data_IF_634458192855
#
_entry.id   IF_634458192855
#
_cell.length_a   1.000
_cell.length_b   1.000
_cell.length_c   1.000
_cell.angle_alpha   90.00
_cell.angle_beta   90.00
_cell.angle_gamma   90.00
#
_symmetry.space_group_name_H-M   'P 1'
#
loop_
_entity.id
_entity.type
_entity.pdbx_description
1 polymer ?
#
# COMPACT_ATOMS: atom_id res chain seq x y z
N UNK A 1 32.07 -10.32 -8.95
CA UNK A 1 31.24 -9.49 -9.90
C UNK A 1 31.72 -8.82 -11.26
N UNK A 2 30.89 -8.86 -12.05
CA UNK A 2 31.34 -8.18 -13.45
C UNK A 2 30.57 -6.69 -12.75
N UNK A 3 31.43 -5.25 -13.34
CA UNK A 3 30.92 -4.15 -12.99
C UNK A 3 29.36 -3.97 -13.66
N UNK A 4 29.39 -5.21 -15.01
CA UNK A 4 27.67 -4.95 -15.83
C UNK A 4 26.82 -5.13 -14.90
N UNK A 5 26.84 -6.41 -14.42
CA UNK A 5 26.12 -7.26 -13.42
C UNK A 5 25.49 -6.25 -12.23
N UNK A 6 26.65 -4.94 -11.23
CA UNK A 6 26.16 -3.96 -11.01
C UNK A 6 24.92 -2.88 -11.19
N UNK A 7 25.45 -1.97 -12.83
CA UNK A 7 24.62 -1.52 -13.12
C UNK A 7 23.46 -2.31 -13.84
N UNK A 8 23.25 -3.49 -14.08
CA UNK A 8 22.07 -4.48 -14.58
C UNK A 8 20.87 -4.19 -13.51
N UNK A 9 21.34 -4.50 -12.34
CA UNK A 9 20.65 -4.39 -10.23
C UNK A 9 20.04 -3.33 -10.61
N UNK A 10 21.18 -2.22 -10.47
CA UNK A 10 20.68 -0.49 -10.01
C UNK A 10 19.74 0.14 -11.46
N UNK A 11 20.07 -0.08 -12.46
CA UNK A 11 18.91 -0.05 -13.31
C UNK A 11 17.66 -0.32 -13.38
N UNK A 12 17.02 -1.70 -12.59
CA UNK A 12 16.20 -2.40 -12.75
C UNK A 12 15.49 -1.73 -11.97
N UNK A 13 16.47 -1.62 -10.28
CA UNK A 13 15.82 -0.99 -9.09
C UNK A 13 15.28 0.34 -9.47
N UNK A 14 16.39 1.22 -10.35
CA UNK A 14 15.26 2.55 -10.51
C UNK A 14 14.46 2.38 -11.18
N UNK A 15 14.17 1.71 -12.26
CA UNK A 15 12.69 1.32 -13.07
C UNK A 15 11.24 0.99 -12.16
N UNK A 16 11.56 0.12 -11.23
CA UNK A 16 10.86 -0.28 -10.34
C UNK A 16 10.44 1.19 -9.45
N UNK A 17 11.18 1.24 -8.60
CA UNK A 17 10.79 2.72 -7.63
C UNK A 17 10.35 4.14 -8.54
N UNK A 18 10.67 4.41 -10.02
CA UNK A 18 9.97 5.13 -10.42
C UNK A 18 8.89 5.17 -10.75
N UNK A 19 8.34 3.48 -11.15
CA UNK A 19 6.85 2.77 -10.91
C UNK A 19 6.09 2.98 -9.90
N UNK A 20 6.79 2.75 -8.68
CA UNK A 20 6.17 2.72 -7.35
C UNK A 20 5.72 4.54 -7.41
N UNK A 21 6.63 5.49 -7.68
CA UNK A 21 6.59 6.53 -7.14
C UNK A 21 5.40 7.24 -8.28
N UNK A 22 5.26 6.50 -9.56
CA UNK A 22 3.70 7.29 -10.38
C UNK A 22 2.56 6.88 -9.71
N UNK A 23 2.89 5.38 -9.17
CA UNK A 23 1.03 4.84 -8.72
C UNK A 23 1.00 5.83 -7.29
N UNK A 24 1.95 5.91 -6.18
CA UNK A 24 1.51 7.10 -5.69
C UNK A 24 1.02 8.66 -5.87
N UNK A 25 1.57 8.69 -6.88
CA UNK A 25 0.93 10.71 -7.60
C UNK A 25 -0.30 9.93 -8.24
N UNK A 26 -1.04 8.51 -9.16
CA UNK A 26 -1.83 8.70 -9.36
C UNK A 26 -3.10 8.13 -8.22
N UNK A 27 -2.64 7.86 -6.86
CA UNK A 27 -3.28 7.69 -5.74
C UNK A 27 -3.66 8.86 -5.48
N UNK A 28 -2.53 9.72 -4.62
CA UNK A 28 -2.66 10.71 -4.14
C UNK A 28 -4.03 11.84 -5.12
N UNK A 29 -3.60 11.66 -6.35
CA UNK A 29 -4.76 12.72 -7.20
C UNK A 29 -5.98 12.03 -6.98
N UNK A 30 -6.14 10.93 -6.95
CA UNK A 30 -7.25 9.65 -6.86
C UNK A 30 -7.99 9.87 -5.42
N UNK A 31 -7.29 10.07 -4.25
CA UNK A 31 -7.24 10.68 -2.82
C UNK A 31 -8.14 11.86 -2.71
N UNK A 32 -7.87 12.88 -3.42
CA UNK A 32 -8.16 14.26 -3.29
C UNK A 32 -9.96 14.24 -4.28
N UNK A 33 -9.66 13.42 -5.44
CA UNK A 33 -10.69 13.60 -5.58
C UNK A 33 -12.02 12.77 -4.82
N UNK A 34 -11.87 11.26 -4.51
CA UNK A 34 -12.36 10.95 -3.39
C UNK A 34 -13.12 11.84 -2.72
N UNK A 35 -12.33 12.72 -2.13
CA UNK A 35 -12.31 13.25 -0.77
C UNK A 35 -13.67 14.43 -0.98
N UNK A 36 -13.54 14.76 -2.28
CA UNK A 36 -14.44 16.08 -2.54
C UNK A 36 -16.02 14.88 -3.45
N UNK A 37 -15.82 13.94 -3.37
CA UNK A 37 -17.04 12.97 -3.72
C UNK A 37 -18.38 12.81 -2.70
N UNK A 38 -19.08 12.15 -3.21
CA UNK A 38 -20.41 12.03 -2.29
C UNK A 38 -19.66 10.52 -1.29
N UNK A 39 -19.98 10.96 0.12
CA UNK A 39 -19.99 10.11 0.98
C UNK A 39 -19.36 8.24 0.78
N UNK A 40 -20.64 8.07 0.19
CA UNK A 40 -20.69 6.16 -0.48
C UNK A 40 -19.50 6.08 -0.91
N UNK A 41 -18.61 7.16 -1.39
CA UNK A 41 -16.98 6.91 -2.36
C UNK A 41 -15.96 6.97 -1.22
N UNK A 42 -16.38 8.11 -0.07
CA UNK A 42 -15.70 8.57 0.77
C UNK A 42 -14.85 7.50 1.41
N UNK A 43 -15.70 6.67 1.71
CA UNK A 43 -15.12 5.77 2.64
C UNK A 43 -14.15 4.68 2.16
N UNK A 44 -14.05 4.99 0.64
CA UNK A 44 -12.89 4.07 0.51
C UNK A 44 -11.37 4.99 0.39
N UNK A 45 -11.47 6.24 0.70
CA UNK A 45 -9.90 6.83 1.10
C UNK A 45 -9.38 6.60 2.18
N UNK A 46 -9.61 6.02 2.86
CA UNK A 46 -8.77 5.32 3.40
C UNK A 46 -7.87 4.25 3.33
N UNK A 47 -8.85 3.56 2.43
CA UNK A 47 -8.37 2.12 1.84
C UNK A 47 -7.23 2.66 0.79
N UNK A 48 -7.18 3.31 -0.42
CA UNK A 48 -6.40 3.99 -0.64
C UNK A 48 -5.14 4.52 -0.32
N UNK A 49 -5.52 5.52 0.75
CA UNK A 49 -4.47 5.88 1.83
C UNK A 49 -3.54 4.70 2.35
N UNK A 50 -3.96 3.74 2.62
CA UNK A 50 -3.30 2.44 3.29
C UNK A 50 -2.91 1.76 1.96
N UNK A 51 -3.33 1.40 0.95
CA UNK A 51 -2.39 0.84 -0.15
C UNK A 51 -1.74 1.99 -0.71
N UNK A 52 -1.64 3.57 -0.28
CA UNK A 52 -0.17 4.11 -0.64
C UNK A 52 0.81 4.12 0.93
N UNK A 53 0.66 4.05 1.77
CA UNK A 53 1.25 3.53 2.77
C UNK A 53 1.86 2.50 2.65
N UNK A 54 1.21 1.10 2.02
CA UNK A 54 1.81 -0.46 1.80
C UNK A 54 2.89 -0.21 0.44
N UNK A 55 2.35 0.85 -0.25
CA UNK A 55 3.04 1.10 -1.89
C UNK A 55 4.66 1.40 -1.76
N UNK A 56 4.61 2.79 -0.74
CA UNK A 56 5.98 3.58 -0.04
C UNK A 56 6.81 2.42 0.96
N UNK A 57 6.16 1.40 1.74
CA UNK A 57 6.99 0.68 2.88
C UNK A 57 7.83 -0.72 1.45
N UNK A 58 6.85 -0.50 0.23
CA UNK A 58 7.72 -1.58 -0.68
C UNK A 58 9.17 -0.58 -1.17
N UNK A 59 8.80 0.63 -1.74
CA UNK A 59 9.79 1.21 -1.76
C UNK A 59 10.74 1.71 -1.19
N UNK A 60 10.77 1.42 0.04
CA UNK A 60 11.64 2.13 1.37
C UNK A 60 12.51 0.82 1.37
N UNK A 61 12.22 -0.48 0.77
CA UNK A 61 12.62 -1.76 1.60
C UNK A 61 12.97 -2.71 0.09
N UNK A 62 14.58 -2.32 -0.43
CA UNK A 62 14.59 -3.36 -1.77
C UNK A 62 14.59 -5.04 -1.59
N UNK A 63 14.24 -4.93 -0.29
CA UNK A 63 14.23 -6.38 -0.28
C UNK A 63 12.72 -7.27 -0.73
N UNK A 64 12.27 -6.52 -0.75
CA UNK A 64 10.97 -6.56 -2.04
C UNK A 64 10.81 -6.42 -3.49
N UNK A 65 11.88 -5.98 -3.87
CA UNK A 65 11.84 -6.11 -5.59
C UNK A 65 12.17 -7.74 -6.21
N UNK A 66 11.02 -7.78 -6.27
CA UNK A 66 11.21 -9.71 -6.56
C UNK A 66 10.18 -9.35 -7.63
N UNK A 67 9.97 -10.28 -8.72
CA UNK A 67 9.41 -10.04 -10.07
C UNK A 67 7.97 -10.20 -9.59
N UNK A 68 8.08 -11.22 -8.76
CA UNK A 68 6.37 -11.58 -8.26
C UNK A 68 5.55 -10.12 -7.48
N UNK A 69 6.35 -9.27 -7.31
CA UNK A 69 6.17 -7.96 -6.82
C UNK A 69 5.98 -7.10 -7.52
N UNK A 70 6.91 -6.76 -8.55
CA UNK A 70 6.70 -6.19 -9.82
C UNK A 70 5.77 -6.40 -10.43
N UNK A 71 4.95 -7.64 -10.95
CA UNK A 71 4.17 -7.96 -11.11
C UNK A 71 2.73 -7.15 -10.65
N UNK A 72 2.66 -8.25 -9.59
CA UNK A 72 1.66 -7.32 -9.10
C UNK A 72 0.86 -5.64 -9.00
N UNK A 73 2.48 -5.18 -8.36
CA UNK A 73 2.78 -3.59 -8.30
C UNK A 73 2.21 -2.67 -9.51
N UNK A 74 2.79 -3.73 -11.02
CA UNK A 74 2.04 -2.74 -11.96
C UNK A 74 0.95 -3.41 -12.62
N UNK A 75 0.38 -4.38 -11.81
CA UNK A 75 -1.32 -4.92 -12.14
C UNK A 75 -2.13 -3.96 -11.57
N UNK A 76 -1.69 -3.15 -9.97
CA UNK A 76 -2.09 -2.18 -9.27
C UNK A 76 -2.37 -1.22 -10.07
N UNK A 77 -1.06 -0.36 -10.33
CA UNK A 77 -0.63 0.60 -11.37
C UNK A 77 -1.55 1.00 -12.63
N UNK A 78 -1.74 -0.20 -13.18
CA UNK A 78 -2.92 -0.41 -14.37
C UNK A 78 -4.46 0.27 -14.03
N UNK A 79 -4.88 -0.79 -12.76
CA UNK A 79 -6.36 -0.60 -12.23
C UNK A 79 -6.10 1.42 -11.74
N UNK A 80 -5.79 1.46 -10.93
CA UNK A 80 -5.68 2.66 -10.39
C UNK A 80 -5.39 3.99 -11.58
N UNK A 81 -4.55 3.42 -12.59
CA UNK A 81 -4.81 4.72 -13.63
C UNK A 81 -6.09 4.32 -14.52
N UNK A 82 -6.82 2.80 -14.74
CA UNK A 82 -8.20 3.04 -15.04
C UNK A 82 -8.98 3.90 -14.34
N UNK A 83 -9.03 3.54 -12.68
CA UNK A 83 -10.05 3.98 -11.72
C UNK A 83 -9.87 5.57 -12.32
N UNK A 84 -8.57 6.39 -12.31
CA UNK A 84 -8.31 7.65 -12.52
C UNK A 84 -9.15 8.12 -13.71
N UNK A 85 -8.89 7.65 -14.65
CA UNK A 85 -9.72 7.72 -16.01
C UNK A 85 -11.38 7.71 -15.60
N UNK A 86 -12.03 6.61 -14.91
CA UNK A 86 -13.23 6.62 -15.20
C UNK A 86 -13.57 8.01 -13.65
N UNK A 87 -12.81 8.43 -13.24
CA UNK A 87 -13.18 9.40 -12.38
C UNK A 87 -13.34 10.90 -13.03
N UNK A 88 -12.33 11.16 -13.40
CA UNK A 88 -12.10 12.14 -14.41
C UNK A 88 -12.76 12.36 -15.43
N UNK A 89 -13.47 11.15 -16.32
CA UNK A 89 -14.29 10.93 -17.15
C UNK A 89 -15.80 11.54 -16.78
N UNK A 90 -15.99 10.71 -15.83
CA UNK A 90 -17.60 10.97 -14.94
C UNK A 90 -17.62 12.37 -14.32
N UNK A 91 -16.58 13.01 -13.68
CA UNK A 91 -16.98 13.91 -13.24
C UNK A 91 -16.64 15.44 -14.23
N UNK A 92 -16.20 15.17 -15.24
CA UNK A 92 -15.77 16.41 -16.30
C UNK A 92 -17.12 17.15 -16.98
N UNK A 93 -17.68 15.62 -17.35
CA UNK A 93 -18.98 16.15 -18.03
C UNK A 93 -19.87 17.03 -17.04
N UNK A 94 -19.91 17.24 -15.54
CA UNK A 94 -20.69 17.78 -14.71
C UNK A 94 -20.82 19.46 -15.18
N UNK A 95 -20.41 19.74 -15.86
CA UNK A 95 -20.53 21.11 -16.05
C UNK A 95 -21.05 21.46 -17.76
N UNK A 96 -21.33 20.62 -18.33
CA UNK A 96 -22.37 21.01 -19.65
C UNK A 96 -23.39 20.26 -19.66
N UNK A 97 -24.54 21.30 -20.01
CA UNK A 97 -26.10 21.27 -20.10
C UNK A 97 -27.14 21.23 -19.34
N UNK A 98 -28.30 21.89 -18.89
CA UNK A 98 -29.41 21.43 -18.51
C UNK A 98 -30.63 20.39 -19.26
N UNK A 99 -30.54 20.05 -20.31
CA UNK A 99 -31.48 19.44 -20.99
C UNK A 99 -31.03 17.74 -20.98
N UNK A 100 -30.00 17.29 -20.49
CA UNK A 100 -29.72 16.13 -20.01
C UNK A 100 -29.71 15.65 -18.29
N UNK A 101 -30.66 16.25 -17.70
CA UNK A 101 -30.85 16.12 -16.55
C UNK A 101 -31.46 14.95 -15.70
N UNK A 102 -32.00 13.85 -16.99
CA UNK A 102 -32.84 12.86 -16.43
C UNK A 102 -32.29 11.78 -16.73
N UNK A 103 -31.46 11.65 -17.59
CA UNK A 103 -30.47 10.64 -18.30
C UNK A 103 -29.40 10.61 -17.39
N UNK A 104 -28.88 11.13 -16.55
CA UNK A 104 -28.01 11.60 -15.64
C UNK A 104 -28.02 10.52 -14.43
N UNK A 105 -29.06 10.67 -13.86
CA UNK A 105 -29.28 9.82 -12.53
C UNK A 105 -28.80 8.28 -12.89
N UNK A 106 -29.65 7.54 -13.99
CA UNK A 106 -28.90 6.06 -14.45
C UNK A 106 -27.45 5.66 -14.87
N UNK A 107 -26.80 6.89 -15.40
CA UNK A 107 -25.66 6.94 -15.85
C UNK A 107 -24.31 7.36 -14.42
N UNK A 108 -24.81 8.10 -13.27
CA UNK A 108 -24.28 8.18 -12.29
C UNK A 108 -23.71 7.36 -11.38
N UNK A 109 -25.43 6.13 -11.39
CA UNK A 109 -25.47 4.62 -10.54
C UNK A 109 -24.69 3.82 -11.27
N UNK A 110 -24.64 3.81 -12.71
CA UNK A 110 -23.35 2.60 -13.12
C UNK A 110 -22.13 3.19 -12.57
N UNK A 111 -21.85 4.18 -13.14
CA UNK A 111 -20.77 4.88 -12.60
C UNK A 111 -19.60 4.55 -11.42
N UNK A 112 -20.65 4.84 -10.24
CA UNK A 112 -20.72 4.84 -9.41
C UNK A 112 -20.11 3.15 -9.09
N UNK A 113 -21.53 1.79 -9.45
CA UNK A 113 -20.86 0.53 -9.75
C UNK A 113 -19.46 0.66 -9.53
N UNK A 114 -19.27 1.03 -10.90
CA UNK A 114 -17.96 0.86 -11.71
C UNK A 114 -16.81 0.89 -10.58
N UNK A 115 -16.91 2.36 -9.87
CA UNK A 115 -15.73 3.08 -9.11
C UNK A 115 -15.50 1.84 -7.72
N UNK A 116 -16.55 1.41 -7.43
CA UNK A 116 -16.81 0.71 -6.49
C UNK A 116 -16.40 -0.97 -6.99
N UNK A 117 -16.35 -1.59 -7.54
CA UNK A 117 -15.85 -2.85 -8.08
C UNK A 117 -14.02 -2.65 -8.34
N UNK A 118 -14.26 -1.17 -8.69
CA UNK A 118 -12.59 -1.06 -9.61
C UNK A 118 -11.68 -1.07 -8.10
N UNK A 119 -12.87 -0.81 -6.96
CA UNK A 119 -11.82 -0.60 -5.38
C UNK A 119 -12.30 -1.55 -4.60
N UNK A 120 -12.58 -2.07 -5.28
CA UNK A 120 -12.80 -3.75 -4.05
C UNK A 120 -11.62 -4.58 -4.99
N UNK A 121 -12.09 -4.29 -6.13
CA UNK A 121 -10.76 -5.30 -7.23
C UNK A 121 -9.00 -4.84 -6.31
N UNK A 122 -8.88 -3.12 -6.25
CA UNK A 122 -7.67 -3.05 -5.67
C UNK A 122 -7.47 -3.39 -4.33
N UNK A 123 -8.52 -3.21 -3.94
CA UNK A 123 -8.13 -4.08 -2.12
C UNK A 123 -7.84 -5.56 -2.73
N UNK A 124 -8.35 -6.05 -3.02
CA UNK A 124 -7.80 -7.80 -3.40
C UNK A 124 -6.85 -7.85 -3.85
N UNK A 125 -6.33 -6.87 -4.32
CA UNK A 125 -4.62 -6.93 -5.04
C UNK A 125 -3.57 -6.38 -3.98
N UNK A 126 -4.12 -5.64 -3.09
CA UNK A 126 -3.53 -5.11 -2.16
C UNK A 126 -3.39 -6.25 -0.86
N UNK A 127 -4.44 -6.63 -0.66
CA UNK A 127 -3.96 -8.14 0.44
C UNK A 127 -3.44 -9.51 0.00
N UNK A 128 -2.83 -9.71 -1.43
CA UNK A 128 -2.48 -10.19 -2.70
C UNK A 128 -1.22 -9.53 -2.27
N UNK A 129 -0.76 -8.75 -2.34
CA UNK A 129 0.92 -7.83 -2.42
C UNK A 129 1.06 -7.93 -0.83
N UNK A 130 0.45 -7.67 0.04
CA UNK A 130 1.03 -8.14 1.69
C UNK A 130 0.99 -9.72 1.74
N UNK A 131 0.19 -10.62 1.26
CA UNK A 131 0.50 -11.64 1.51
C UNK A 131 2.00 -12.60 0.88
N UNK A 132 2.15 -11.46 -0.60
CA UNK A 132 3.53 -11.98 -1.27
C UNK A 132 5.08 -11.49 -0.45
N UNK A 133 4.72 -10.24 0.09
CA UNK A 133 5.48 -9.56 1.26
C UNK A 133 5.88 -10.53 2.10
N UNK A 134 4.64 -10.57 2.75
CA UNK A 134 4.96 -11.83 4.24
C UNK A 134 5.50 -13.48 3.96
N UNK A 135 5.13 -14.03 2.44
CA UNK A 135 5.78 -14.98 2.11
C UNK A 135 6.79 -14.86 2.16
N UNK A 136 7.70 -13.33 1.22
CA UNK A 136 8.85 -13.16 1.08
C UNK A 136 9.74 -12.97 2.49
N UNK A 137 8.77 -12.25 3.20
CA UNK A 137 9.88 -11.85 4.64
C UNK A 137 10.19 -13.94 5.11
N UNK A 138 9.12 -14.63 5.38
CA UNK A 138 9.44 -15.87 5.82
C UNK A 138 10.48 -16.81 5.24
N UNK A 139 10.93 -16.59 3.94
CA UNK A 139 12.06 -17.40 3.39
C UNK A 139 12.85 -16.58 3.46
N UNK A 140 13.60 -15.33 3.74
CA UNK A 140 14.39 -15.10 4.57
C UNK A 140 14.95 -15.65 5.73
N UNK A 141 13.99 -15.26 6.48
CA UNK A 141 14.20 -16.25 7.89
C UNK A 141 14.57 -17.31 8.55
N UNK A 142 14.14 -18.26 7.60
CA UNK A 142 14.53 -19.32 7.44
C UNK A 142 15.96 -19.55 7.05
N UNK A 143 16.57 -19.21 5.75
CA UNK A 143 17.65 -19.30 5.52
C UNK A 143 18.93 -18.65 6.58
N UNK A 144 18.18 -17.67 7.28
CA UNK A 144 19.29 -17.16 8.59
C UNK A 144 19.48 -18.09 9.71
N UNK A 145 18.50 -19.21 10.08
CA UNK A 145 18.42 -20.07 10.82
C UNK A 145 19.83 -21.35 10.80
N UNK A 146 19.46 -21.74 9.36
CA UNK A 146 20.45 -23.05 9.20
C UNK A 146 21.67 -22.88 8.97
N UNK A 147 22.22 -22.16 8.79
CA UNK A 147 23.66 -21.21 9.03
C UNK A 147 24.43 -21.15 10.20
N UNK A 148 23.39 -21.04 11.21
CA UNK A 148 24.11 -21.17 12.65
C UNK A 148 23.81 -22.23 13.20
N UNK A 149 23.67 -23.54 12.95
CA UNK A 149 24.24 -24.59 13.35
C UNK A 149 25.44 -25.53 12.98
N UNK A 150 26.40 -24.49 12.02
CA UNK A 150 27.21 -25.53 11.60
C UNK A 150 28.57 -25.23 12.02
N UNK A 151 28.74 -24.15 12.97
CA UNK A 151 29.80 -23.51 13.87
C UNK A 151 29.78 -24.06 15.10
N UNK A 152 29.45 -24.99 15.71
CA UNK A 152 29.63 -25.56 17.23
C UNK A 152 30.17 -27.05 17.99
N UNK A 153 31.08 -27.22 16.25
CA UNK A 153 32.10 -27.94 16.62
C UNK A 153 33.33 -28.02 17.11
N UNK A 154 33.90 -26.60 17.08
CA UNK A 154 35.11 -26.49 17.62
C UNK A 154 35.35 -26.39 19.00
N UNK A 155 36.18 -26.94 19.58
CA UNK A 155 37.35 -27.21 20.75
C UNK A 155 36.49 -26.24 21.90
N UNK A 156 35.93 -27.21 22.81
CA UNK A 156 35.80 -26.27 23.71
C UNK A 156 36.80 -26.63 24.82
N UNK A 157 37.89 -25.90 24.63
CA UNK A 157 38.88 -26.05 26.22
C UNK A 157 39.43 -24.71 26.29
N UNK A 158 39.28 -24.58 27.91
CA UNK A 158 40.03 -23.15 28.25
C UNK A 158 38.87 -22.00 28.55
N UNK A 159 38.85 -21.98 29.78
CA UNK A 159 38.83 -21.14 30.41
C UNK A 159 38.56 -19.54 30.22
N UNK A 160 37.91 -18.79 30.99
CA UNK A 160 37.82 -17.81 32.10
C UNK A 160 36.63 -16.56 32.13
N UNK A 161 36.56 -16.93 33.56
CA UNK A 161 35.46 -15.70 34.33
C UNK A 161 35.98 -14.75 34.06
N UNK A 162 34.89 -13.99 33.68
CA UNK A 162 34.55 -12.58 33.15
C UNK A 162 33.64 -11.87 33.48
N UNK A 163 32.54 -11.92 34.57
CA UNK A 163 31.64 -11.12 34.91
C UNK A 163 31.45 -9.91 34.65
N UNK A 164 30.39 -9.14 34.12
CA UNK A 164 29.74 -8.13 33.55
C UNK A 164 28.02 -7.56 33.34
N UNK A 165 27.41 -7.60 33.96
CA UNK A 165 25.73 -7.11 34.27
C UNK A 165 25.65 -6.03 33.62
N UNK A 166 25.27 -5.19 32.85
CA UNK A 166 24.68 -4.30 32.42
C UNK A 166 23.34 -4.24 31.74
N UNK A 167 22.02 -4.27 32.25
CA UNK A 167 20.86 -3.11 31.95
C UNK A 167 20.71 -2.93 30.79
N UNK A 168 19.51 -4.16 30.15
CA UNK A 168 18.88 -3.52 29.53
C UNK A 168 17.29 -2.63 29.65
N UNK A 169 17.29 -1.33 29.03
CA UNK A 169 16.33 -0.46 29.07
C UNK A 169 14.82 -0.94 28.20
N UNK A 170 13.87 -1.35 28.57
CA UNK A 170 12.71 -1.19 27.65
C UNK A 170 12.59 0.04 27.07
N UNK A 171 12.91 0.03 25.75
CA UNK A 171 12.42 0.85 24.82
C UNK A 171 10.39 1.00 24.55
N UNK A 172 10.13 1.84 25.72
CA UNK A 172 8.60 1.91 25.42
C UNK A 172 8.07 2.97 24.06
N UNK A 173 7.11 1.60 23.67
CA UNK A 173 6.75 2.23 22.38
C UNK A 173 5.08 3.18 22.82
N UNK A 174 5.32 4.22 22.62
CA UNK A 174 4.19 5.09 22.95
C UNK A 174 2.91 5.19 22.40
N UNK A 175 1.84 5.05 23.44
CA UNK A 175 0.61 5.49 23.43
C UNK A 175 -0.10 6.00 22.03
N UNK A 176 -0.40 5.21 21.05
CA UNK A 176 -1.60 6.03 20.28
C UNK A 176 -2.62 6.24 20.88
N UNK A 177 -3.69 7.02 20.87
CA UNK A 177 -4.72 7.73 21.99
C UNK A 177 -5.30 7.52 20.32
N UNK A 178 -6.20 6.61 20.66
CA UNK A 178 -7.47 6.02 19.91
C UNK A 178 -8.61 7.60 20.43
N UNK A 179 -8.71 8.71 19.76
CA UNK A 179 -9.34 9.57 19.65
C UNK A 179 -10.91 9.01 19.50
N UNK A 180 -11.82 9.47 20.43
CA UNK A 180 -13.22 8.70 20.37
C UNK A 180 -14.08 9.69 19.10
N UNK A 181 -14.39 9.08 18.24
CA UNK A 181 -15.29 10.03 17.37
C UNK A 181 -16.53 10.26 18.08
N UNK A 182 -17.15 11.81 18.26
CA UNK A 182 -18.22 11.93 18.60
C UNK A 182 -18.79 11.83 17.48
N UNK A 183 -20.03 10.90 17.52
CA UNK A 183 -21.08 11.05 16.31
C UNK A 183 -21.82 12.85 16.79
N UNK A 184 -21.87 13.46 16.07
CA UNK A 184 -22.94 14.45 15.84
C UNK A 184 -24.11 14.38 15.56
N UNK A 185 -25.39 13.79 16.61
CA UNK A 185 -26.59 13.76 16.19
C UNK A 185 -27.14 14.57 16.01
N UNK A 186 -27.47 14.76 14.41
CA UNK A 186 -28.33 15.62 13.58
C UNK A 186 -29.77 14.90 14.40
N UNK A 187 -30.36 16.52 14.84
CA UNK A 187 -31.46 16.50 15.34
C UNK A 187 -32.53 16.60 14.25
N UNK A 188 -33.82 15.54 14.11
CA UNK A 188 -34.47 15.78 13.05
C UNK A 188 -35.77 16.08 13.52
N UNK A 189 -35.52 17.63 13.13
CA UNK A 189 -36.94 18.69 13.09
C UNK A 189 -37.93 18.22 12.12
N UNK A 190 -39.21 17.68 12.48
CA UNK A 190 -40.04 17.58 11.84
C UNK A 190 -41.22 19.43 11.60
N UNK A 191 -41.24 19.58 10.03
CA UNK A 191 -42.67 19.95 9.93
C UNK A 191 -43.94 19.24 9.36
#
# INVERSE_FOLDING_TARGET
MSGLEVLAVVAAASQFCAHLLKITESLTELHEHIKHGPDRIRSYSKQLESLSCTIEFIQRNQKFHIDIVENLVKAISDKVDTLNRIIHTSFSDVRRRSARKYFRIPKERITERRIKESLAALVDDKINLIICITMATDVTMKDASDQRSIDMDVDMDKASLGKSEALEQPVSCADSQIVPYMGDSESVGAP
#
